data_IF_590706929479
#
_entry.id   IF_590706929479
#
_cell.length_a   1.000
_cell.length_b   1.000
_cell.length_c   1.000
_cell.angle_alpha   90.00
_cell.angle_beta   90.00
_cell.angle_gamma   90.00
#
_symmetry.space_group_name_H-M   'P 1'
#
loop_
_entity.id
_entity.type
_entity.pdbx_description
1 polymer ?
#
# COMPACT_ATOMS: atom_id res chain seq x y z
N UNK A 1 4.71 7.49 -11.52
CA UNK A 1 4.68 7.79 -9.74
C UNK A 1 6.13 8.83 -9.95
N UNK A 2 5.84 10.50 -8.88
CA UNK A 2 6.62 10.65 -8.72
C UNK A 2 7.67 10.02 -7.79
N UNK A 3 9.21 10.01 -8.42
CA UNK A 3 10.06 9.57 -7.86
C UNK A 3 10.58 10.53 -6.46
N UNK A 4 9.91 9.96 -5.19
CA UNK A 4 10.32 10.99 -4.07
C UNK A 4 11.75 10.91 -3.84
N UNK A 5 12.66 11.73 -4.30
CA UNK A 5 13.94 12.21 -3.64
C UNK A 5 14.05 11.89 -2.31
N UNK A 6 14.59 11.39 -1.58
CA UNK A 6 14.99 11.18 0.01
C UNK A 6 15.63 11.68 0.58
N UNK A 7 16.92 12.14 -0.36
CA UNK A 7 17.69 13.62 0.27
C UNK A 7 17.43 14.72 0.01
N UNK A 8 16.23 15.19 0.40
CA UNK A 8 15.62 16.50 -0.30
C UNK A 8 14.58 16.89 1.12
N UNK A 9 14.13 15.57 2.05
CA UNK A 9 13.02 15.78 2.60
C UNK A 9 13.33 16.54 3.39
N UNK A 10 12.30 17.77 3.96
CA UNK A 10 12.77 18.30 5.44
C UNK A 10 12.85 17.77 6.78
N UNK A 11 13.11 18.00 7.71
CA UNK A 11 13.64 18.15 9.03
C UNK A 11 11.99 17.99 9.45
N UNK A 12 11.45 16.90 10.22
CA UNK A 12 9.92 16.91 10.59
C UNK A 12 10.59 16.86 11.98
N UNK A 13 9.25 17.68 13.18
CA UNK A 13 9.39 18.04 14.21
C UNK A 13 8.40 17.23 15.24
N UNK A 14 8.08 16.51 16.42
CA UNK A 14 7.02 16.61 16.84
C UNK A 14 6.21 15.40 16.39
N UNK A 15 4.43 15.87 16.21
CA UNK A 15 3.74 14.77 15.45
C UNK A 15 4.61 14.58 14.14
N UNK A 16 4.55 15.40 13.31
CA UNK A 16 5.18 15.07 12.20
C UNK A 16 6.33 14.04 12.33
N UNK A 17 7.07 14.15 13.10
CA UNK A 17 8.34 13.14 12.51
C UNK A 17 7.70 11.83 13.14
N UNK A 18 6.24 12.10 14.13
CA UNK A 18 6.25 10.44 14.15
C UNK A 18 5.37 9.76 13.45
N UNK A 19 4.61 10.64 12.51
CA UNK A 19 3.87 10.41 11.05
C UNK A 19 4.68 9.69 10.39
N UNK A 20 5.92 10.22 9.69
CA UNK A 20 7.07 10.00 9.11
C UNK A 20 7.88 8.93 8.94
N UNK A 21 7.79 9.06 10.43
CA UNK A 21 9.02 7.92 10.77
C UNK A 21 7.61 6.43 10.60
N UNK A 22 6.63 5.89 11.16
CA UNK A 22 5.93 5.28 10.75
C UNK A 22 4.94 5.06 9.55
N UNK A 23 5.23 6.35 8.05
CA UNK A 23 5.14 6.24 7.34
C UNK A 23 6.54 4.87 6.43
N UNK A 24 7.38 5.16 6.66
CA UNK A 24 8.83 4.90 6.51
C UNK A 24 9.10 3.82 6.90
N UNK A 25 8.68 3.14 7.96
CA UNK A 25 8.38 1.40 8.60
C UNK A 25 6.99 0.76 7.88
N UNK A 26 6.02 1.29 7.94
CA UNK A 26 5.60 1.01 6.40
C UNK A 26 6.27 0.47 5.43
N UNK A 27 6.51 1.65 4.74
CA UNK A 27 7.17 1.38 3.52
C UNK A 27 7.93 0.51 3.21
N UNK A 28 8.98 0.23 4.10
CA UNK A 28 10.23 -0.94 4.66
C UNK A 28 9.25 -1.82 4.59
N UNK A 29 8.47 -2.59 5.54
CA UNK A 29 7.66 -3.63 5.36
C UNK A 29 6.81 -4.09 4.31
N UNK A 30 6.41 -3.31 3.28
CA UNK A 30 5.67 -2.98 1.75
C UNK A 30 6.87 -3.97 1.20
N UNK A 31 7.98 -3.00 1.06
CA UNK A 31 9.04 -4.02 0.08
C UNK A 31 9.16 -5.08 0.70
N UNK A 32 9.52 -5.19 2.07
CA UNK A 32 9.98 -6.64 2.22
C UNK A 32 8.91 -7.65 1.32
N UNK A 33 7.81 -7.30 1.79
CA UNK A 33 6.68 -8.21 1.31
C UNK A 33 6.58 -8.35 -0.40
N UNK A 34 6.30 -7.22 -0.52
CA UNK A 34 6.55 -7.34 -2.12
C UNK A 34 8.05 -8.04 -3.01
N UNK A 35 9.34 -7.84 -1.99
CA UNK A 35 10.01 -8.57 -2.74
C UNK A 35 10.26 -9.80 -2.46
N UNK A 36 9.43 -10.67 -1.18
CA UNK A 36 9.11 -11.75 -1.12
C UNK A 36 8.36 -12.81 -2.04
N UNK A 37 6.98 -11.54 -2.37
CA UNK A 37 5.91 -12.44 -2.88
C UNK A 37 7.03 -12.39 -4.50
N UNK A 38 7.44 -11.40 -5.08
CA UNK A 38 8.22 -11.76 -6.38
C UNK A 38 9.63 -12.90 -6.49
N UNK A 39 9.78 -13.02 -4.92
CA UNK A 39 10.55 -14.82 -5.38
C UNK A 39 9.94 -15.67 -5.48
N UNK A 40 9.11 -16.18 -4.71
CA UNK A 40 8.05 -16.44 -4.49
C UNK A 40 7.35 -17.09 -5.84
N UNK A 41 6.96 -15.93 -6.75
CA UNK A 41 6.40 -16.00 -7.90
C UNK A 41 7.60 -16.85 -9.11
N UNK A 42 8.58 -15.85 -8.76
CA UNK A 42 9.72 -16.98 -9.74
C UNK A 42 10.57 -17.79 -8.97
N UNK A 43 9.95 -18.45 -8.02
CA UNK A 43 10.19 -19.93 -8.11
C UNK A 43 9.46 -21.29 -8.33
N UNK A 44 7.57 -20.90 -8.48
CA UNK A 44 6.95 -21.10 -9.07
C UNK A 44 7.74 -21.56 -10.37
N UNK A 45 7.87 -20.61 -11.02
CA UNK A 45 8.29 -20.52 -12.28
C UNK A 45 9.64 -21.37 -12.60
N UNK A 46 10.42 -21.30 -11.44
CA UNK A 46 11.62 -22.06 -11.38
C UNK A 46 11.54 -23.44 -11.37
N UNK A 47 10.24 -24.34 -10.89
CA UNK A 47 9.95 -25.55 -10.37
C UNK A 47 9.58 -26.41 -11.41
N UNK A 48 9.79 -25.77 -12.72
CA UNK A 48 9.45 -26.12 -14.05
C UNK A 48 11.18 -26.75 -14.53
N UNK A 49 11.59 -25.92 -14.15
CA UNK A 49 13.51 -25.99 -14.84
C UNK A 49 14.04 -26.73 -14.24
N UNK A 50 13.49 -27.75 -12.80
CA UNK A 50 14.24 -28.71 -12.00
C UNK A 50 14.14 -29.91 -12.42
N UNK A 51 13.48 -30.04 -14.14
CA UNK A 51 13.03 -31.69 -14.07
C UNK A 51 12.49 -32.57 -13.49
N UNK A 52 11.59 -31.37 -12.76
CA UNK A 52 10.31 -32.61 -12.04
C UNK A 52 8.97 -32.84 -12.46
N UNK A 53 8.67 -33.85 -12.62
CA UNK A 53 7.44 -34.40 -13.65
C UNK A 53 6.45 -34.12 -12.49
N UNK A 54 5.70 -32.71 -12.96
CA UNK A 54 4.50 -32.90 -12.57
C UNK A 54 3.79 -32.81 -13.38
N UNK A 55 2.15 -33.62 -12.12
CA UNK A 55 1.36 -33.85 -12.58
C UNK A 55 0.37 -32.95 -13.26
N UNK A 56 -0.88 -33.21 -13.85
CA UNK A 56 -1.57 -31.80 -14.64
C UNK A 56 -2.49 -31.19 -13.35
N UNK A 57 -2.59 -31.65 -12.35
CA UNK A 57 -3.21 -31.19 -11.05
C UNK A 57 -2.28 -30.11 -10.45
N UNK A 58 -0.98 -30.74 -10.62
CA UNK A 58 0.35 -29.66 -9.90
C UNK A 58 0.57 -28.44 -10.75
N UNK A 59 0.50 -28.82 -11.83
CA UNK A 59 0.66 -27.36 -12.84
C UNK A 59 -0.25 -26.72 -12.81
N UNK A 60 -1.91 -27.01 -12.66
CA UNK A 60 -2.69 -26.32 -12.05
C UNK A 60 -3.00 -25.22 -10.90
N UNK A 61 -2.57 -26.18 -9.95
CA UNK A 61 -2.34 -25.44 -8.33
C UNK A 61 -0.78 -24.41 -9.07
N UNK A 62 0.57 -24.87 -9.42
CA UNK A 62 1.26 -24.05 -9.48
C UNK A 62 0.58 -22.52 -10.30
N UNK A 63 0.17 -22.63 -11.11
CA UNK A 63 -0.57 -21.53 -11.96
C UNK A 63 -1.39 -20.63 -10.61
N UNK A 64 -2.23 -21.42 -9.90
CA UNK A 64 -3.14 -20.61 -8.99
C UNK A 64 -2.33 -19.66 -8.34
N UNK A 65 -1.41 -20.50 -7.47
CA UNK A 65 -0.30 -20.32 -6.48
C UNK A 65 0.44 -18.72 -7.33
N UNK A 66 1.14 -18.96 -8.47
CA UNK A 66 1.59 -17.47 -9.28
C UNK A 66 0.72 -16.41 -9.67
N UNK A 67 -0.70 -16.86 -9.98
CA UNK A 67 -1.59 -15.78 -9.82
C UNK A 67 -2.26 -14.88 -8.55
N UNK A 68 -2.57 -15.66 -7.25
CA UNK A 68 -2.20 -15.14 -5.89
C UNK A 68 -1.09 -14.13 -5.56
N UNK A 69 0.06 -14.91 -5.78
CA UNK A 69 1.54 -13.84 -5.59
C UNK A 69 1.45 -12.70 -6.50
N UNK A 70 1.35 -12.73 -7.58
CA UNK A 70 0.83 -11.36 -8.86
C UNK A 70 0.50 -10.37 -8.23
N UNK A 71 -1.30 -11.05 -7.32
CA UNK A 71 -2.42 -10.39 -6.46
C UNK A 71 -1.94 -9.81 -6.02
N UNK A 72 -1.64 -10.51 -4.41
CA UNK A 72 -0.85 -9.86 -3.36
C UNK A 72 0.23 -8.78 -3.98
N UNK A 73 1.50 -8.65 -4.94
CA UNK A 73 2.38 -7.72 -5.63
C UNK A 73 1.18 -6.53 -5.91
N UNK A 74 0.15 -6.61 -7.05
CA UNK A 74 -0.55 -5.65 -7.08
C UNK A 74 -1.30 -4.67 -5.80
N UNK A 75 -1.79 -6.18 -4.74
CA UNK A 75 -2.86 -5.21 -3.79
C UNK A 75 -1.36 -4.21 -2.84
N UNK A 76 0.04 -4.65 -2.89
CA UNK A 76 1.15 -4.58 -1.55
C UNK A 76 1.57 -3.00 -2.63
N UNK A 77 1.52 -3.19 -4.27
CA UNK A 77 2.08 -1.91 -4.89
C UNK A 77 1.50 -0.58 -4.88
N UNK A 78 0.10 -1.22 -4.30
CA UNK A 78 -1.62 0.03 -4.24
C UNK A 78 -1.38 0.58 -3.11
N UNK A 79 -1.13 0.04 -1.78
CA UNK A 79 -0.45 0.32 -0.43
C UNK A 79 0.77 1.21 -0.47
N UNK A 80 1.54 0.87 -1.14
CA UNK A 80 2.98 1.55 -1.51
C UNK A 80 2.68 3.16 -1.82
N UNK A 81 1.67 2.99 -2.92
CA UNK A 81 1.66 4.29 -3.34
C UNK A 81 0.75 5.46 -2.58
N UNK A 82 0.22 4.71 -1.94
CA UNK A 82 -0.84 5.60 -0.38
C UNK A 82 0.05 5.87 0.36
N UNK A 83 0.87 5.00 1.03
CA UNK A 83 2.27 5.59 1.60
C UNK A 83 3.06 6.78 0.81
N UNK A 84 3.28 6.49 -0.07
CA UNK A 84 4.66 7.70 -1.07
C UNK A 84 3.61 8.83 -0.87
N UNK A 85 2.10 9.04 -1.39
CA UNK A 85 1.42 10.17 -1.68
C UNK A 85 1.33 11.01 -0.10
N UNK A 86 0.82 9.91 1.29
CA UNK A 86 0.98 10.22 2.67
C UNK A 86 1.92 10.90 2.73
N UNK A 87 3.12 10.63 2.21
CA UNK A 87 4.80 11.37 2.73
C UNK A 87 4.78 12.15 2.11
N UNK A 88 4.39 12.66 1.02
CA UNK A 88 4.44 13.62 -0.36
C UNK A 88 3.62 14.84 0.32
N UNK A 89 2.37 14.47 1.04
CA UNK A 89 1.44 15.24 1.45
C UNK A 89 1.78 16.17 2.91
N UNK A 90 2.65 14.74 3.43
CA UNK A 90 3.68 15.58 4.88
C UNK A 90 4.70 16.34 4.43
N UNK A 91 5.11 16.28 3.20
CA UNK A 91 6.18 17.03 3.06
C UNK A 91 5.51 18.62 2.35
N UNK A 92 4.61 18.56 1.97
CA UNK A 92 3.50 19.51 1.14
C UNK A 92 2.80 20.31 2.42
N UNK A 93 2.18 19.77 3.84
CA UNK A 93 2.19 20.33 4.50
C UNK A 93 0.64 20.07 4.54
N UNK A 94 -0.20 19.36 3.80
CA UNK A 94 -1.66 18.80 3.80
C UNK A 94 -1.55 17.46 4.27
N UNK A 95 -1.53 17.08 4.88
CA UNK A 95 -1.42 15.54 5.52
C UNK A 95 -2.44 15.47 6.41
N UNK A 96 -3.10 14.75 6.83
CA UNK A 96 -4.13 14.75 7.79
C UNK A 96 -5.60 15.15 7.19
N UNK A 97 -5.66 15.38 5.93
CA UNK A 97 -6.94 16.00 5.79
C UNK A 97 -7.31 14.93 4.71
N UNK A 98 -9.16 14.55 4.75
CA UNK A 98 -9.73 13.79 3.86
C UNK A 98 -9.94 14.21 2.47
N UNK A 99 -9.57 13.60 1.52
CA UNK A 99 -9.49 13.41 0.25
C UNK A 99 -11.36 13.76 -0.29
N UNK A 100 -12.32 13.51 0.37
CA UNK A 100 -13.72 13.69 0.30
C UNK A 100 -13.91 14.96 0.92
N UNK A 101 -13.99 15.41 2.13
CA UNK A 101 -14.67 16.35 2.56
C UNK A 101 -13.31 17.79 2.84
N UNK A 102 -12.38 16.91 2.51
CA UNK A 102 -11.50 18.44 3.25
C UNK A 102 -11.64 18.43 4.80
N UNK A 103 -12.17 17.92 5.76
CA UNK A 103 -11.95 17.69 7.27
C UNK A 103 -10.64 17.02 7.46
N UNK A 104 -10.49 17.15 8.94
CA UNK A 104 -9.31 16.59 9.44
C UNK A 104 -9.36 14.91 9.93
N UNK A 105 -8.63 13.79 9.16
CA UNK A 105 -8.89 12.89 9.39
C UNK A 105 -8.47 12.28 10.87
N UNK A 106 -9.17 11.14 11.40
CA UNK A 106 -9.15 12.02 12.99
C UNK A 106 -7.76 10.99 13.32
N UNK A 107 -6.80 11.70 14.77
CA UNK A 107 -5.83 10.78 15.03
C UNK A 107 -6.13 9.93 15.28
N UNK A 108 -6.61 9.13 15.94
CA UNK A 108 -6.87 7.57 15.87
C UNK A 108 -6.51 6.74 15.09
N UNK A 109 -7.15 7.17 13.83
CA UNK A 109 -7.15 6.44 12.54
C UNK A 109 -5.99 7.05 12.01
N UNK A 110 -5.08 7.68 12.22
CA UNK A 110 -3.98 8.03 11.46
C UNK A 110 -3.18 7.44 12.17
N UNK A 111 -3.07 6.92 13.08
CA UNK A 111 -2.12 5.90 14.57
C UNK A 111 -2.52 4.37 14.06
N UNK A 112 -3.61 4.57 13.60
CA UNK A 112 -2.99 3.06 13.26
C UNK A 112 -3.06 2.85 11.21
N UNK A 113 -4.04 3.69 10.71
CA UNK A 113 -3.59 3.60 8.88
C UNK A 113 -2.86 5.16 8.76
N UNK A 114 -1.56 5.49 9.25
CA UNK A 114 -1.09 6.67 8.74
C UNK A 114 -0.95 7.35 6.80
N UNK A 115 -1.39 5.99 6.37
CA UNK A 115 -1.52 6.52 4.94
C UNK A 115 -2.85 6.48 4.60
N UNK A 116 -4.06 6.74 5.38
CA UNK A 116 -5.53 7.22 5.29
C UNK A 116 -5.36 8.01 4.66
N UNK A 117 -6.85 8.25 3.44
CA UNK A 117 -6.99 9.47 2.40
C UNK A 117 -8.14 9.78 2.86
N UNK A 118 -8.90 8.71 3.47
CA UNK A 118 -10.50 9.46 3.95
C UNK A 118 -10.43 9.74 5.58
N UNK A 119 -11.62 10.33 6.28
CA UNK A 119 -12.10 10.20 7.15
C UNK A 119 -13.13 8.88 7.42
N UNK A 120 -13.36 8.48 9.07
CA UNK A 120 -14.51 7.25 8.80
C UNK A 120 -15.48 7.51 8.61
N UNK A 121 -16.32 8.85 8.57
CA UNK A 121 -17.08 8.70 7.75
C UNK A 121 -17.09 8.90 6.16
N UNK A 122 -16.23 9.82 5.60
CA UNK A 122 -16.41 9.52 4.48
C UNK A 122 -16.28 7.95 3.80
N UNK A 123 -14.82 7.20 4.51
CA UNK A 123 -14.65 5.72 4.15
C UNK A 123 -16.01 5.22 4.22
N UNK A 124 -16.70 5.00 5.60
CA UNK A 124 -18.00 4.17 5.33
C UNK A 124 -19.16 4.53 4.11
N UNK A 125 -19.37 6.34 3.98
CA UNK A 125 -20.03 6.52 2.69
C UNK A 125 -19.65 5.47 1.31
N UNK A 126 -18.25 5.54 1.04
CA UNK A 126 -17.77 4.72 0.06
C UNK A 126 -17.59 3.34 0.41
N UNK A 127 -17.33 2.73 1.37
CA UNK A 127 -17.92 1.19 1.44
C UNK A 127 -19.05 0.52 0.92
N UNK A 128 -19.97 1.71 1.47
CA UNK A 128 -21.59 1.53 1.49
C UNK A 128 -22.12 1.30 -0.06
N UNK A 129 -21.34 2.38 -1.20
CA UNK A 129 -22.12 2.70 -2.20
C UNK A 129 -20.65 1.96 -2.93
N UNK A 130 -20.27 1.24 -2.61
CA UNK A 130 -19.06 0.60 -3.57
C UNK A 130 -18.04 1.39 -3.88
N UNK A 131 -17.19 2.17 -3.58
CA UNK A 131 -16.03 2.49 -3.23
C UNK A 131 -16.29 3.81 -3.72
N UNK A 132 -17.36 4.14 -4.35
CA UNK A 132 -18.19 5.46 -4.72
C UNK A 132 -18.54 6.48 -3.71
N UNK A 133 -18.33 7.96 -3.29
CA UNK A 133 -19.01 8.86 -1.86
C UNK A 133 -19.87 9.89 -3.27
N UNK A 134 -20.96 9.86 -2.83
CA UNK A 134 -21.94 10.83 -3.62
C UNK A 134 -22.21 12.01 -3.44
N UNK A 135 -21.35 12.46 -2.45
CA UNK A 135 -21.27 13.74 -2.15
C UNK A 135 -19.85 14.38 -2.50
N UNK A 136 -19.22 13.82 -3.61
CA UNK A 136 -17.91 14.62 -4.13
C UNK A 136 -18.05 14.21 -5.40
N UNK A 137 -17.98 15.19 -6.52
CA UNK A 137 -18.07 15.82 -7.60
C UNK A 137 -16.83 15.65 -8.39
#
# INVERSE_FOLDING_TARGET
>A
MANLNYKDIPKFEGKQKEYFDALMQYRDAVLGRMKQYREDALDANNADKRGVTTHMADLGSDNSRHEMELQRLTEEGDVLELIEDAIKRLIDGDFGKCQDCGGDIPPARLAVRPYAIYCTKCKSIREQNNGHNPFVK
#
